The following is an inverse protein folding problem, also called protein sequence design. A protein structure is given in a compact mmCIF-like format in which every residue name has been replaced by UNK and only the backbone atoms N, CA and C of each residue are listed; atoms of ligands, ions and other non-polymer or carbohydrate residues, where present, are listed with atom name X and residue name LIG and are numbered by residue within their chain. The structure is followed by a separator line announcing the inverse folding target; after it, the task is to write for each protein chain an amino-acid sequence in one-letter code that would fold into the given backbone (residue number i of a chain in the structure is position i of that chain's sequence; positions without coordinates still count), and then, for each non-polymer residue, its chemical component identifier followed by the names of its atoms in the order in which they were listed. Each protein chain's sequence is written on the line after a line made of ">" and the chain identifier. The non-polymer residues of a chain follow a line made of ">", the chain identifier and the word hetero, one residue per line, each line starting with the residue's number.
data_IF_025703555857
#
_entry.id   IF_025703555857
#
_cell.length_a   1.000
_cell.length_b   1.000
_cell.length_c   1.000
_cell.angle_alpha   90.00
_cell.angle_beta   90.00
_cell.angle_gamma   90.00
#
_symmetry.space_group_name_H-M   'P 1'
#
loop_
_entity.id
_entity.type
_entity.pdbx_description
1 polymer ?
#
# COMPACT_ATOMS: atom_id res chain seq x y z
N UNK A 1 4.80 1.33 -42.02
CA UNK A 1 4.78 0.57 -40.42
C UNK A 1 5.80 -0.42 -40.29
N UNK A 2 6.71 0.33 -39.43
CA UNK A 2 7.84 -0.64 -39.10
C UNK A 2 7.10 -2.23 -37.88
N UNK A 3 7.52 -2.96 -38.47
CA UNK A 3 6.52 -3.68 -37.83
C UNK A 3 6.94 -4.00 -36.29
N UNK A 4 6.48 -3.74 -35.15
CA UNK A 4 6.44 -3.28 -33.92
C UNK A 4 6.61 -4.91 -33.18
N UNK A 5 8.44 -5.20 -33.45
CA UNK A 5 8.46 -6.91 -32.58
C UNK A 5 8.21 -6.35 -31.05
N UNK A 6 8.10 -8.02 -30.92
CA UNK A 6 7.91 -7.77 -29.54
C UNK A 6 8.92 -8.93 -29.02
N UNK A 7 9.36 -8.67 -27.70
CA UNK A 7 10.03 -9.60 -26.62
C UNK A 7 10.03 -10.72 -26.95
N UNK A 8 10.73 -11.86 -27.21
CA UNK A 8 10.63 -13.18 -27.21
C UNK A 8 10.63 -13.86 -25.66
N UNK A 9 11.09 -13.45 -24.94
CA UNK A 9 10.89 -13.87 -23.52
C UNK A 9 9.56 -14.46 -22.87
N UNK A 10 9.13 -15.83 -23.38
CA UNK A 10 8.31 -16.30 -22.56
C UNK A 10 8.00 -16.64 -20.90
N UNK A 11 7.13 -15.71 -20.94
CA UNK A 11 6.38 -15.80 -19.01
C UNK A 11 6.35 -17.34 -19.03
N UNK A 12 7.10 -17.85 -17.74
CA UNK A 12 6.41 -18.65 -17.68
C UNK A 12 5.07 -19.54 -16.80
N UNK A 13 4.98 -18.72 -15.90
CA UNK A 13 3.62 -19.20 -15.41
C UNK A 13 2.50 -18.38 -16.29
N UNK A 14 2.86 -17.76 -17.08
CA UNK A 14 1.39 -17.23 -18.37
C UNK A 14 1.36 -17.87 -19.52
N UNK A 15 2.28 -19.00 -19.50
CA UNK A 15 2.47 -19.35 -20.93
C UNK A 15 2.12 -18.87 -22.16
N UNK A 16 2.76 -17.24 -21.87
CA UNK A 16 2.84 -16.53 -23.18
C UNK A 16 4.00 -15.49 -23.06
N UNK A 17 4.75 -15.21 -24.76
CA UNK A 17 5.74 -14.24 -24.80
C UNK A 17 5.24 -12.75 -23.98
N UNK A 18 6.30 -12.09 -23.69
CA UNK A 18 6.42 -10.65 -22.96
C UNK A 18 5.45 -9.85 -24.32
N UNK A 19 4.56 -8.86 -23.88
CA UNK A 19 4.26 -7.79 -24.60
C UNK A 19 4.63 -7.03 -25.21
N UNK A 20 5.75 -6.88 -24.09
CA UNK A 20 6.90 -5.36 -24.56
C UNK A 20 7.35 -5.31 -25.68
N UNK A 21 7.53 -3.87 -26.31
CA UNK A 21 8.10 -3.89 -27.52
C UNK A 21 9.70 -3.73 -27.47
N UNK A 22 10.18 -4.60 -28.66
CA UNK A 22 11.75 -4.44 -28.61
C UNK A 22 11.94 -2.90 -29.26
N UNK A 23 13.72 -2.59 -28.93
CA UNK A 23 14.22 -1.95 -30.11
C UNK A 23 14.86 -2.55 -31.30
N UNK A 24 14.83 -1.77 -32.28
CA UNK A 24 15.25 -2.50 -33.76
C UNK A 24 16.54 -3.44 -33.56
N UNK A 25 16.87 -4.21 -33.81
CA UNK A 25 17.79 -5.75 -33.96
C UNK A 25 17.89 -6.00 -32.40
N UNK A 26 17.21 -6.00 -31.64
CA UNK A 26 17.01 -6.28 -30.69
C UNK A 26 15.99 -7.67 -30.40
N UNK A 27 16.13 -9.02 -29.56
CA UNK A 27 14.97 -9.96 -29.67
C UNK A 27 14.31 -9.49 -28.16
N UNK A 28 14.76 -8.83 -27.12
CA UNK A 28 14.25 -9.11 -25.61
C UNK A 28 13.70 -7.44 -25.62
N UNK A 29 12.96 -7.24 -24.82
CA UNK A 29 12.98 -5.73 -24.01
C UNK A 29 13.89 -5.56 -22.83
N UNK A 30 14.05 -4.01 -22.38
CA UNK A 30 14.98 -3.99 -21.57
C UNK A 30 14.76 -4.43 -20.19
N UNK A 31 13.79 -5.40 -19.77
CA UNK A 31 13.64 -6.26 -18.70
C UNK A 31 14.29 -7.42 -19.32
N UNK A 32 14.08 -7.82 -19.87
CA UNK A 32 14.26 -9.61 -20.41
C UNK A 32 15.87 -9.53 -21.27
N UNK A 33 16.16 -8.44 -21.54
CA UNK A 33 17.63 -7.81 -21.76
C UNK A 33 18.54 -8.90 -21.32
N UNK A 34 18.51 -9.25 -20.15
CA UNK A 34 19.41 -10.43 -19.72
C UNK A 34 19.36 -11.61 -19.89
N UNK A 35 18.47 -12.28 -20.75
CA UNK A 35 18.08 -13.53 -21.42
C UNK A 35 19.04 -13.29 -22.60
N UNK A 36 19.96 -12.25 -23.12
CA UNK A 36 20.31 -11.91 -24.61
C UNK A 36 21.47 -13.20 -24.83
N UNK A 37 22.07 -13.62 -25.81
CA UNK A 37 23.26 -14.20 -25.60
C UNK A 37 23.81 -13.20 -25.70
N UNK A 38 24.08 -12.73 -26.49
CA UNK A 38 25.10 -10.82 -26.80
C UNK A 38 24.84 -10.17 -25.21
N UNK A 39 24.16 -10.54 -24.19
CA UNK A 39 24.00 -9.59 -23.36
C UNK A 39 25.27 -9.41 -22.39
N UNK A 40 25.59 -7.69 -22.59
CA UNK A 40 27.39 -7.65 -21.87
C UNK A 40 26.56 -6.45 -20.82
N UNK A 41 25.22 -5.95 -20.85
CA UNK A 41 25.48 -4.70 -20.03
C UNK A 41 23.77 -5.13 -18.89
N UNK A 42 23.02 -5.78 -19.21
CA UNK A 42 21.97 -5.99 -18.33
C UNK A 42 22.15 -6.73 -17.02
N UNK A 43 22.06 -6.54 -16.06
CA UNK A 43 23.09 -7.33 -14.62
C UNK A 43 21.03 -7.61 -13.78
N UNK A 44 21.33 -8.84 -13.06
CA UNK A 44 20.59 -8.72 -11.78
C UNK A 44 20.56 -7.69 -10.75
N UNK A 45 19.59 -7.30 -9.99
CA UNK A 45 20.08 -6.00 -9.17
C UNK A 45 20.79 -6.71 -8.20
N UNK A 46 21.35 -6.01 -7.76
CA UNK A 46 22.16 -6.41 -6.60
C UNK A 46 21.72 -6.49 -4.91
N UNK A 47 20.45 -5.83 -5.42
CA UNK A 47 19.51 -4.79 -3.79
C UNK A 47 18.66 -6.09 -4.19
N UNK A 48 18.05 -7.09 -5.42
CA UNK A 48 16.60 -7.45 -5.32
C UNK A 48 16.84 -8.26 -6.76
N UNK A 49 17.46 -9.00 -6.65
CA UNK A 49 17.83 -10.63 -8.07
C UNK A 49 16.64 -10.95 -8.72
N UNK A 50 15.30 -10.44 -8.47
CA UNK A 50 13.89 -10.40 -9.62
C UNK A 50 14.02 -9.37 -10.25
N UNK A 51 14.51 -8.28 -10.55
CA UNK A 51 14.97 -7.45 -11.57
C UNK A 51 16.22 -7.11 -12.17
N UNK A 52 16.15 -6.34 -13.55
CA UNK A 52 17.44 -6.30 -13.92
C UNK A 52 17.49 -4.77 -13.95
N UNK A 53 19.12 -4.39 -14.08
CA UNK A 53 19.55 -2.88 -14.32
C UNK A 53 20.57 -2.94 -15.24
N UNK A 54 20.75 -2.01 -16.12
CA UNK A 54 21.83 -1.63 -16.97
C UNK A 54 23.09 -1.26 -16.10
N UNK A 55 24.15 -2.16 -15.99
CA UNK A 55 25.79 -2.08 -15.55
C UNK A 55 25.75 -0.44 -15.35
N UNK A 56 25.64 0.46 -16.40
CA UNK A 56 26.21 1.58 -16.64
C UNK A 56 25.27 2.32 -15.75
N UNK A 57 24.11 1.83 -15.30
CA UNK A 57 23.28 2.70 -14.70
C UNK A 57 23.34 2.39 -13.04
N UNK A 58 23.63 1.26 -12.86
CA UNK A 58 23.76 0.47 -11.40
C UNK A 58 23.77 1.77 -10.63
N UNK A 59 24.87 2.29 -10.39
CA UNK A 59 25.15 3.09 -9.00
C UNK A 59 24.24 4.08 -8.60
N UNK A 60 23.51 4.87 -10.12
CA UNK A 60 22.02 5.46 -10.06
C UNK A 60 21.06 5.11 -9.63
N UNK A 61 20.75 3.41 -9.99
CA UNK A 61 19.67 2.39 -9.75
C UNK A 61 19.78 2.32 -8.01
N UNK A 62 21.10 1.77 -7.64
CA UNK A 62 20.83 1.52 -6.26
C UNK A 62 20.33 2.53 -5.00
N UNK A 63 21.03 3.81 -5.55
CA UNK A 63 20.57 5.16 -5.02
C UNK A 63 18.73 5.05 -4.94
N UNK A 64 17.89 5.18 -5.99
CA UNK A 64 16.62 4.94 -6.46
C UNK A 64 16.31 3.23 -6.96
N UNK A 65 16.33 2.33 -5.98
CA UNK A 65 15.87 0.99 -6.12
C UNK A 65 14.94 0.98 -5.63
N UNK A 66 13.41 0.20 -5.45
CA UNK A 66 12.51 -0.02 -5.19
C UNK A 66 12.29 -0.51 -4.02
N UNK A 67 13.44 -1.46 -3.94
CA UNK A 67 13.88 -2.98 -3.21
C UNK A 67 14.81 -2.07 -1.68
N UNK A 68 15.77 -1.20 -2.35
CA UNK A 68 16.39 -0.84 -1.39
C UNK A 68 15.47 -0.06 0.19
N UNK A 69 16.20 -0.60 1.48
CA UNK A 69 15.29 0.03 2.74
C UNK A 69 16.75 1.12 2.81
N UNK A 70 16.24 1.94 3.22
CA UNK A 70 17.03 3.23 4.00
C UNK A 70 17.06 2.72 5.30
N UNK A 71 18.14 2.74 5.44
CA UNK A 71 18.30 3.16 7.28
C UNK A 71 17.76 4.12 8.02
N UNK A 72 17.06 4.24 8.89
CA UNK A 72 17.04 5.06 9.81
C UNK A 72 15.84 4.52 11.13
N UNK A 73 15.87 5.41 11.82
CA UNK A 73 14.96 4.85 13.29
C UNK A 73 13.82 4.13 13.54
N UNK A 74 13.05 4.66 12.53
CA UNK A 74 11.97 4.59 12.12
C UNK A 74 11.55 3.22 11.19
N UNK A 75 12.42 2.74 11.20
CA UNK A 75 12.76 1.43 10.22
C UNK A 75 13.19 0.40 11.13
N UNK A 76 12.44 -0.52 11.53
CA UNK A 76 12.87 -1.95 12.46
C UNK A 76 12.44 -2.95 11.75
N UNK A 77 13.73 -3.76 11.03
CA UNK A 77 13.66 -4.78 9.90
C UNK A 77 12.60 -5.94 10.94
N UNK A 78 11.78 -6.26 10.13
CA UNK A 78 10.57 -6.98 10.30
C UNK A 78 9.78 -6.69 11.64
N UNK A 79 9.58 -5.54 12.25
CA UNK A 79 8.91 -4.75 13.07
C UNK A 79 7.56 -5.67 13.30
N UNK A 80 6.63 -5.39 11.86
CA UNK A 80 5.52 -6.24 11.75
C UNK A 80 5.63 -7.05 11.01
N UNK A 81 6.05 -8.18 11.22
CA UNK A 81 6.63 -9.22 10.01
C UNK A 81 5.98 -10.43 10.77
N UNK A 82 5.58 -11.32 10.40
CA UNK A 82 5.35 -12.68 10.58
C UNK A 82 5.63 -14.09 9.76
N UNK A 83 6.70 -14.62 10.53
CA UNK A 83 7.42 -15.58 9.46
C UNK A 83 6.19 -16.72 9.03
N UNK A 84 6.27 -16.94 7.87
CA UNK A 84 4.89 -17.67 6.97
C UNK A 84 3.49 -16.95 6.79
N UNK A 85 3.32 -15.53 7.40
CA UNK A 85 2.02 -14.70 6.57
C UNK A 85 2.88 -14.01 5.67
N UNK A 86 4.00 -12.74 6.33
CA UNK A 86 4.23 -12.06 5.66
C UNK A 86 5.67 -12.23 4.82
N UNK A 87 6.39 -13.04 5.67
CA UNK A 87 8.08 -13.30 5.00
C UNK A 87 7.35 -14.67 4.13
N UNK A 88 7.59 -14.44 3.08
CA UNK A 88 7.66 -15.74 1.97
C UNK A 88 8.69 -16.63 2.47
N UNK A 89 8.30 -18.02 3.17
CA UNK A 89 8.73 -19.01 3.53
C UNK A 89 7.93 -19.25 2.28
N UNK A 90 8.53 -20.47 1.19
CA UNK A 90 7.57 -21.20 0.25
C UNK A 90 6.51 -21.01 0.51
N UNK A 91 5.31 -21.16 -0.88
CA UNK A 91 4.63 -20.94 -0.36
C UNK A 91 3.65 -21.92 0.50
N UNK A 92 3.09 -21.76 0.91
CA UNK A 92 2.03 -23.02 2.02
C UNK A 92 1.25 -23.66 1.18
N UNK A 93 2.33 -24.46 0.25
CA UNK A 93 0.83 -24.73 -0.96
C UNK A 93 1.22 -26.74 -0.30
N UNK A 94 0.28 -26.42 0.74
CA UNK A 94 -0.63 -27.94 1.41
C UNK A 94 -1.85 -27.23 2.37
N UNK A 95 -2.61 -28.29 1.69
CA UNK A 95 -3.78 -28.20 2.32
C UNK A 95 -4.04 -28.19 3.71
N UNK A 96 -5.36 -27.01 4.28
CA UNK A 96 -4.77 -26.71 5.60
C UNK A 96 -5.79 -28.36 5.92
N UNK A 97 -5.42 -28.86 7.20
CA UNK A 97 -5.88 -30.03 7.78
C UNK A 97 -7.19 -29.74 7.79
N UNK A 98 -7.82 -31.08 8.57
CA UNK A 98 -9.31 -30.64 8.78
C UNK A 98 -9.49 -29.78 10.30
N UNK A 99 -8.22 -30.57 11.22
CA UNK A 99 -8.23 -29.23 12.41
C UNK A 99 -7.92 -27.77 12.11
N UNK A 100 -6.94 -27.82 11.66
CA UNK A 100 -7.09 -26.42 10.69
C UNK A 100 -7.90 -25.55 10.66
N UNK A 101 -8.69 -25.99 9.75
CA UNK A 101 -10.14 -25.60 8.91
C UNK A 101 -11.10 -25.66 9.87
N UNK A 102 -11.61 -26.61 11.12
CA UNK A 102 -12.26 -26.31 12.29
C UNK A 102 -12.16 -25.01 13.27
N UNK A 103 -10.75 -25.07 13.32
CA UNK A 103 -9.99 -24.28 14.55
C UNK A 103 -10.39 -23.10 13.73
N UNK A 104 -10.68 -22.56 12.37
CA UNK A 104 -10.32 -21.08 12.13
C UNK A 104 -12.28 -21.04 11.69
N UNK A 105 -12.90 -22.04 11.46
CA UNK A 105 -14.55 -22.22 11.76
C UNK A 105 -14.98 -21.63 12.88
N UNK A 106 -14.33 -22.00 14.50
CA UNK A 106 -14.56 -22.04 15.44
C UNK A 106 -14.67 -20.62 15.71
N UNK A 107 -13.43 -20.53 15.43
CA UNK A 107 -12.75 -18.53 15.07
C UNK A 107 -13.90 -17.80 14.69
N UNK A 108 -13.77 -17.89 13.58
CA UNK A 108 -15.01 -17.39 12.82
C UNK A 108 -16.48 -17.34 13.33
N UNK A 109 -16.89 -18.37 13.72
CA UNK A 109 -18.07 -18.22 14.27
C UNK A 109 -18.26 -17.30 15.75
N UNK A 110 -17.22 -17.41 16.56
CA UNK A 110 -17.00 -16.72 17.83
C UNK A 110 -17.44 -15.44 17.62
N UNK A 111 -16.45 -14.99 15.98
CA UNK A 111 -16.62 -13.10 16.05
C UNK A 111 -17.72 -13.16 15.40
N UNK A 112 -18.38 -14.29 14.90
CA UNK A 112 -19.64 -13.63 14.20
C UNK A 112 -20.80 -13.40 15.70
N UNK A 113 -20.87 -14.48 16.32
CA UNK A 113 -21.83 -14.45 17.17
C UNK A 113 -21.43 -13.16 17.96
N UNK A 114 -20.33 -12.67 18.30
CA UNK A 114 -20.29 -11.60 19.09
C UNK A 114 -20.31 -10.03 18.42
N UNK A 115 -20.35 -10.10 17.12
CA UNK A 115 -20.84 -8.91 16.34
C UNK A 115 -21.91 -8.67 15.65
N UNK A 116 -23.24 -9.95 15.12
CA UNK A 116 -24.14 -10.37 14.19
C UNK A 116 -25.17 -9.04 14.79
N UNK A 117 -25.10 -8.91 16.23
CA UNK A 117 -26.44 -7.79 16.54
C UNK A 117 -25.95 -7.06 16.73
N UNK A 118 -24.83 -6.49 16.51
CA UNK A 118 -24.09 -4.99 16.67
C UNK A 118 -23.76 -4.22 15.37
N UNK A 119 -24.23 -5.19 13.88
CA UNK A 119 -23.37 -4.97 12.43
C UNK A 119 -24.93 -3.57 12.15
N UNK A 120 -24.23 -2.02 12.42
CA UNK A 120 -25.49 -1.13 11.81
C UNK A 120 -25.39 -1.18 10.22
N UNK A 121 -25.81 -1.69 9.22
CA UNK A 121 -26.20 -0.60 8.40
C UNK A 121 -26.55 0.49 7.97
N UNK A 122 -25.31 1.05 8.37
CA UNK A 122 -25.06 2.71 8.01
C UNK A 122 -24.37 3.46 7.26
N UNK A 123 -25.25 4.41 5.88
CA UNK A 123 -24.01 4.59 5.01
C UNK A 123 -24.15 5.94 5.34
N UNK A 124 -22.76 6.32 5.60
CA UNK A 124 -22.70 8.19 6.21
C UNK A 124 -22.12 8.76 5.00
N UNK A 125 -22.13 9.97 4.32
CA UNK A 125 -21.97 10.47 3.33
C UNK A 125 -20.62 11.94 3.50
N UNK A 126 -19.96 12.37 2.62
CA UNK A 126 -19.52 13.70 2.60
C UNK A 126 -20.17 14.40 1.35
N UNK A 127 -20.39 15.81 2.00
CA UNK A 127 -21.43 16.76 1.29
C UNK A 127 -20.79 16.64 0.08
N UNK A 128 -19.21 17.34 0.35
CA UNK A 128 -18.46 17.67 -0.82
C UNK A 128 -17.73 16.94 -1.84
N UNK A 129 -18.16 15.45 -2.03
CA UNK A 129 -17.91 14.47 -2.53
C UNK A 129 -19.38 14.26 -3.17
N UNK A 130 -20.06 14.55 -2.85
CA UNK A 130 -21.50 14.36 -3.24
C UNK A 130 -22.31 15.24 -4.15
N UNK A 131 -21.23 16.20 -4.24
CA UNK A 131 -21.66 18.11 -4.48
C UNK A 131 -20.68 17.77 -6.13
N UNK A 132 -19.49 17.16 -5.91
CA UNK A 132 -18.60 16.94 -7.24
C UNK A 132 -19.40 15.97 -7.92
N UNK A 133 -20.09 14.62 -7.24
CA UNK A 133 -20.61 13.30 -8.15
C UNK A 133 -21.89 14.11 -8.61
N UNK A 134 -22.51 14.91 -8.58
CA UNK A 134 -23.34 15.48 -8.96
C UNK A 134 -23.08 16.24 -10.15
N UNK A 135 -22.17 17.41 -10.08
CA UNK A 135 -21.74 17.70 -11.19
C UNK A 135 -20.94 17.11 -12.06
N UNK A 136 -20.23 15.87 -12.42
CA UNK A 136 -19.65 15.18 -12.85
C UNK A 136 -20.13 14.39 -13.48
N UNK A 137 -21.02 14.57 -14.85
CA UNK A 137 -21.88 14.19 -15.49
C UNK A 137 -21.63 12.98 -16.50
N UNK A 138 -20.11 13.10 -17.16
CA UNK A 138 -19.74 12.06 -17.74
C UNK A 138 -18.29 10.97 -17.25
N UNK A 139 -18.60 10.84 -15.89
CA UNK A 139 -17.73 10.04 -15.21
C UNK A 139 -17.95 8.82 -15.97
N UNK A 140 -16.70 8.12 -15.82
CA UNK A 140 -17.34 5.99 -15.93
C UNK A 140 -17.79 6.08 -14.54
N UNK A 141 -18.56 4.29 -14.90
CA UNK A 141 -19.40 4.12 -13.46
C UNK A 141 -18.02 3.57 -12.69
N UNK A 142 -17.18 2.88 -13.49
CA UNK A 142 -15.83 2.78 -12.45
C UNK A 142 -15.66 4.20 -11.39
N UNK A 143 -15.31 5.04 -11.58
CA UNK A 143 -14.89 6.42 -11.48
C UNK A 143 -15.90 6.81 -10.17
N UNK A 144 -17.03 6.81 -10.88
CA UNK A 144 -18.54 7.00 -9.66
C UNK A 144 -18.49 6.10 -8.82
N UNK A 145 -18.61 4.88 -8.67
CA UNK A 145 -18.27 3.63 -7.64
C UNK A 145 -17.15 4.01 -6.62
N UNK A 146 -16.00 4.57 -7.13
CA UNK A 146 -14.95 4.90 -6.01
C UNK A 146 -15.04 6.24 -5.68
N UNK A 147 -16.06 7.35 -5.83
CA UNK A 147 -16.10 7.95 -5.52
C UNK A 147 -17.21 8.04 -4.64
N UNK A 148 -18.22 7.09 -4.76
CA UNK A 148 -19.41 6.69 -3.72
C UNK A 148 -18.72 6.57 -2.74
N UNK A 149 -17.90 5.35 -2.53
CA UNK A 149 -16.85 4.75 -1.82
C UNK A 149 -16.18 5.76 -0.58
N UNK A 150 -15.51 6.54 -1.74
CA UNK A 150 -15.06 7.96 -0.71
C UNK A 150 -15.56 8.74 0.26
N UNK A 151 -16.72 8.77 -0.61
CA UNK A 151 -17.96 9.44 0.18
C UNK A 151 -18.32 8.72 1.13
N UNK A 152 -18.38 7.95 1.18
CA UNK A 152 -19.05 6.90 2.81
C UNK A 152 -17.58 6.86 3.60
N UNK A 153 -16.45 6.36 3.45
CA UNK A 153 -15.42 6.60 4.46
C UNK A 153 -15.43 7.85 4.72
N UNK A 154 -15.28 9.16 4.41
CA UNK A 154 -15.18 10.29 4.75
C UNK A 154 -15.97 10.47 6.06
N UNK A 155 -17.71 10.10 5.48
CA UNK A 155 -18.93 10.51 6.34
C UNK A 155 -18.66 9.77 7.39
N UNK A 156 -18.23 8.56 7.45
CA UNK A 156 -18.08 7.78 8.52
C UNK A 156 -16.94 8.35 9.55
N UNK A 157 -15.55 8.78 9.00
CA UNK A 157 -14.85 9.32 9.97
C UNK A 157 -15.55 10.41 10.26
N UNK A 158 -16.10 11.62 9.73
CA UNK A 158 -16.53 12.75 10.47
C UNK A 158 -17.76 12.30 11.33
N UNK A 159 -18.58 11.32 11.17
CA UNK A 159 -19.74 10.98 12.14
C UNK A 159 -19.39 10.41 13.30
N UNK A 160 -17.81 9.75 13.48
CA UNK A 160 -16.70 9.07 14.63
C UNK A 160 -16.21 10.19 15.27
N UNK A 161 -16.45 11.22 14.80
CA UNK A 161 -14.98 12.51 14.96
C UNK A 161 -13.54 12.02 14.73
N UNK A 162 -13.47 11.47 13.88
CA UNK A 162 -11.88 10.59 13.85
C UNK A 162 -11.32 11.80 12.98
N UNK A 163 -12.17 12.28 11.43
CA UNK A 163 -11.58 13.33 11.21
C UNK A 163 -11.23 14.87 11.26
N UNK A 164 -10.56 14.74 12.31
CA UNK A 164 -10.48 16.24 13.26
C UNK A 164 -9.29 17.40 12.40
N UNK A 165 -9.91 18.54 12.17
CA UNK A 165 -9.19 19.44 11.72
C UNK A 165 -8.44 20.54 12.52
N UNK A 166 -7.35 19.70 13.07
CA UNK A 166 -5.90 20.79 14.08
C UNK A 166 -5.15 19.99 14.13
N UNK A 167 -3.89 21.46 14.30
CA UNK A 167 -2.65 20.82 13.80
C UNK A 167 -1.86 19.66 14.96
N UNK A 168 -2.49 19.14 15.81
CA UNK A 168 -2.00 17.90 16.89
C UNK A 168 -2.92 16.86 16.27
N UNK A 169 -3.98 16.77 15.20
CA UNK A 169 -4.29 15.61 14.10
C UNK A 169 -3.30 15.10 13.39
N UNK A 170 -3.66 13.92 13.66
CA UNK A 170 -2.48 13.16 11.92
C UNK A 170 -3.50 12.24 11.47
N UNK A 171 -3.83 11.97 9.94
CA UNK A 171 -4.48 11.20 9.20
C UNK A 171 -3.40 10.15 8.68
N UNK A 172 -3.43 8.65 9.25
CA UNK A 172 -2.54 8.43 8.39
C UNK A 172 -3.12 7.48 7.35
N UNK A 173 -3.10 7.59 6.21
CA UNK A 173 -4.02 6.78 5.00
C UNK A 173 -2.36 5.58 4.61
N UNK A 174 -2.87 4.19 5.29
CA UNK A 174 -2.06 3.06 5.01
C UNK A 174 -2.75 2.40 3.59
N UNK A 175 -2.42 2.16 2.73
CA UNK A 175 -2.07 1.82 1.29
C UNK A 175 -2.82 3.24 0.42
N UNK A 176 -2.37 4.39 0.47
CA UNK A 176 -2.48 5.40 -0.08
C UNK A 176 -2.58 5.12 -1.32
N UNK A 177 -2.06 4.64 -2.60
CA UNK A 177 -1.70 4.48 -3.97
C UNK A 177 -1.87 5.61 -4.52
N UNK A 178 -2.80 6.45 -5.17
CA UNK A 178 -3.01 7.66 -5.89
C UNK A 178 -3.16 8.91 -4.93
N UNK A 179 -3.35 8.56 -3.70
CA UNK A 179 -3.99 9.95 -2.65
C UNK A 179 -5.34 9.89 -3.12
N UNK A 180 -6.10 9.73 -3.46
CA UNK A 180 -7.76 10.66 -3.71
C UNK A 180 -8.73 10.20 -2.67
N UNK A 181 -8.19 9.49 -1.90
CA UNK A 181 -8.77 9.46 -0.44
C UNK A 181 -8.35 10.76 0.30
N UNK A 182 -6.84 10.78 0.80
CA UNK A 182 -6.32 12.11 1.12
C UNK A 182 -6.94 13.24 0.49
N UNK A 183 -6.63 13.41 -0.85
CA UNK A 183 -6.93 14.74 -1.65
C UNK A 183 -8.67 14.69 -0.62
N UNK A 184 -9.47 14.49 -0.88
CA UNK A 184 -11.02 14.58 -0.71
C UNK A 184 -10.66 14.78 1.43
N UNK A 185 -10.11 13.87 2.20
CA UNK A 185 -9.86 14.09 3.39
C UNK A 185 -9.48 15.45 3.76
N UNK A 186 -8.24 16.44 3.07
CA UNK A 186 -7.77 17.45 2.97
C UNK A 186 -8.57 18.40 3.16
N UNK A 187 -9.67 18.11 2.13
CA UNK A 187 -10.58 19.80 1.99
C UNK A 187 -11.67 19.23 3.25
N UNK A 188 -11.78 18.45 4.16
CA UNK A 188 -12.79 18.43 5.43
C UNK A 188 -11.49 18.65 6.58
N UNK A 189 -10.61 18.30 6.84
CA UNK A 189 -9.68 18.54 7.71
C UNK A 189 -7.60 19.62 7.27
N UNK A 190 -7.92 20.27 6.91
CA UNK A 190 -7.11 21.28 5.65
C UNK A 190 -6.24 21.02 7.04
N UNK A 191 -6.18 21.94 8.74
CA UNK A 191 -5.38 21.96 9.24
C UNK A 191 -4.42 20.40 10.26
N UNK A 192 -5.17 19.34 9.61
CA UNK A 192 -4.27 18.27 9.96
C UNK A 192 -3.03 18.11 9.71
N UNK A 193 -2.57 16.63 10.23
CA UNK A 193 -1.19 16.36 9.57
C UNK A 193 -1.76 15.47 8.63
N UNK A 194 -1.21 14.85 7.11
CA UNK A 194 -1.41 13.98 6.28
C UNK A 194 -0.01 12.64 6.39
N UNK A 195 -0.29 11.62 7.34
CA UNK A 195 0.89 10.62 6.78
C UNK A 195 0.52 10.01 5.62
N UNK A 196 0.91 9.37 4.80
CA UNK A 196 0.50 8.66 3.21
C UNK A 196 1.54 7.62 3.23
N UNK A 197 1.04 6.54 3.68
CA UNK A 197 1.84 5.07 3.11
C UNK A 197 1.52 4.29 2.09
N UNK A 198 2.30 4.23 1.14
CA UNK A 198 1.92 3.47 -0.40
C UNK A 198 3.19 2.97 -1.13
N UNK A 199 2.90 2.11 -1.81
CA UNK A 199 4.63 1.54 -2.23
C UNK A 199 4.81 1.73 -3.66
N UNK A 200 3.71 2.46 -4.07
CA UNK A 200 3.76 2.70 -5.94
C UNK A 200 4.10 4.43 -6.13
N UNK A 201 5.37 4.22 -6.93
CA UNK A 201 5.45 5.66 -7.38
C UNK A 201 4.62 6.05 -8.84
N UNK A 202 3.22 5.87 -8.52
CA UNK A 202 2.32 6.36 -9.58
C UNK A 202 2.22 7.62 -10.27
N UNK A 203 2.01 7.71 -11.31
CA UNK A 203 1.89 9.42 -11.64
C UNK A 203 0.59 9.69 -11.29
N UNK A 204 0.55 11.19 -11.46
CA UNK A 204 -0.40 11.81 -11.35
C UNK A 204 -1.19 11.39 -10.15
N UNK A 205 -0.55 11.59 -8.78
CA UNK A 205 -0.80 11.69 -7.35
C UNK A 205 -2.07 13.00 -7.05
N UNK A 206 -2.83 12.49 -6.00
CA UNK A 206 -3.56 13.64 -5.68
C UNK A 206 -3.11 14.26 -4.77
N UNK A 207 -2.24 14.28 -3.98
CA UNK A 207 -1.56 14.70 -2.85
C UNK A 207 -0.68 15.71 -3.55
N UNK A 208 -0.05 15.87 -4.84
CA UNK A 208 0.25 17.22 -5.73
C UNK A 208 -0.64 17.81 -6.13
N UNK A 209 -0.96 17.36 -6.31
CA UNK A 209 -2.94 18.28 -6.52
C UNK A 209 -3.40 18.94 -5.62
N UNK A 210 -3.52 18.36 -3.86
CA UNK A 210 -4.02 18.64 -2.99
C UNK A 210 -3.12 19.82 -2.84
N UNK A 211 -1.88 19.86 -2.61
CA UNK A 211 -0.65 20.70 -2.69
C UNK A 211 -0.44 21.93 -3.23
N UNK A 212 -0.51 21.74 -4.37
CA UNK A 212 -0.94 22.65 -5.65
C UNK A 212 -2.29 23.46 -5.48
N UNK A 213 -3.00 23.11 -5.01
CA UNK A 213 -4.81 23.74 -4.67
C UNK A 213 -4.51 24.36 -3.50
N UNK A 214 -4.14 23.79 -2.41
CA UNK A 214 -3.68 24.77 -1.04
C UNK A 214 -1.80 24.20 -0.84
N UNK A 215 -1.03 24.62 -0.55
CA UNK A 215 -0.07 24.99 -0.67
C UNK A 215 0.37 25.08 1.17
N UNK A 216 -0.34 25.04 1.73
CA UNK A 216 -0.46 25.19 3.53
C UNK A 216 -0.58 23.90 4.22
N UNK A 217 -1.17 23.02 3.34
CA UNK A 217 -1.41 21.13 3.44
C UNK A 217 -0.32 20.77 4.24
N UNK A 218 -0.33 19.99 5.67
CA UNK A 218 1.07 19.14 6.02
C UNK A 218 0.80 17.51 5.77
N UNK A 219 1.38 17.47 3.95
CA UNK A 219 1.33 16.09 4.03
C UNK A 219 2.79 15.24 3.13
N UNK A 220 2.73 14.25 4.42
CA UNK A 220 4.33 13.50 4.13
C UNK A 220 3.63 12.38 3.28
N UNK A 221 4.71 12.02 2.60
CA UNK A 221 4.12 10.22 2.04
C UNK A 221 5.69 9.81 2.09
N UNK A 222 5.61 8.57 2.72
CA UNK A 222 6.25 7.56 3.04
C UNK A 222 5.89 6.22 1.83
N UNK A 223 6.91 5.76 1.02
CA UNK A 223 6.73 5.00 0.08
C UNK A 223 7.45 3.72 0.26
N UNK A 224 6.45 2.80 0.78
CA UNK A 224 6.67 1.50 1.98
C UNK A 224 5.98 0.69 0.64
N UNK A 225 7.11 -0.47 0.46
CA UNK A 225 6.91 -2.19 0.03
C UNK A 225 5.79 -2.25 0.94
N UNK A 226 4.91 -3.18 0.16
CA UNK A 226 4.63 -4.12 0.95
C UNK A 226 4.24 -5.99 0.75
N UNK A 227 4.92 -5.92 -0.32
CA UNK A 227 5.07 -7.27 -1.04
C UNK A 227 6.50 -7.73 -1.49
N UNK A 228 6.88 -8.55 -1.10
CA UNK A 228 8.05 -9.16 -1.73
C UNK A 228 9.56 -9.23 -1.44
N UNK A 229 10.18 -9.42 -0.04
CA UNK A 229 11.33 -10.28 -0.09
C UNK A 229 12.76 -9.41 0.18
N UNK A 230 13.70 -9.84 0.91
CA UNK A 230 14.16 -10.80 1.45
C UNK A 230 15.02 -10.04 2.56
N UNK A 231 15.09 -11.88 3.47
CA UNK A 231 16.22 -11.08 4.67
C UNK A 231 17.18 -12.29 4.98
N UNK A 232 17.56 -12.93 4.31
CA UNK A 232 19.02 -13.55 4.36
C UNK A 232 19.58 -12.41 3.33
N UNK A 233 20.85 -11.97 4.03
CA UNK A 233 22.41 -11.29 3.78
C UNK A 233 22.31 -9.90 3.43
N UNK A 234 23.41 -9.11 4.15
CA UNK A 234 24.01 -7.94 3.71
C UNK A 234 23.49 -7.04 5.22
N UNK A 235 24.21 -6.19 6.09
CA UNK A 235 25.30 -5.70 6.36
C UNK A 235 25.44 -4.27 5.57
N UNK A 236 26.01 -3.38 6.17
CA UNK A 236 26.44 -2.12 6.59
C UNK A 236 26.04 -1.10 5.15
N UNK A 237 25.49 0.10 6.00
CA UNK A 237 25.93 1.41 5.60
C UNK A 237 25.47 2.44 4.96
N UNK A 238 25.27 3.65 5.15
CA UNK A 238 24.77 5.17 4.83
C UNK A 238 24.11 5.91 4.29
N UNK A 239 24.47 7.16 4.82
CA UNK A 239 23.13 8.15 4.52
C UNK A 239 23.47 8.74 3.23
N UNK A 240 22.22 9.75 2.60
CA UNK A 240 22.48 11.01 1.92
C UNK A 240 21.24 11.70 2.38
N UNK A 241 21.97 12.86 2.53
CA UNK A 241 21.79 14.56 2.68
C UNK A 241 20.72 14.83 2.01
N UNK A 242 20.59 14.97 0.46
CA UNK A 242 20.15 15.67 -0.79
C UNK A 242 18.53 15.86 -0.56
N UNK A 243 17.59 15.16 -0.11
CA UNK A 243 16.22 14.66 -0.30
C UNK A 243 15.27 15.62 0.24
N UNK A 244 14.64 17.09 0.11
CA UNK A 244 14.16 18.12 0.33
C UNK A 244 12.58 17.98 0.27
N UNK A 245 11.97 16.46 0.23
CA UNK A 245 10.85 16.11 0.91
C UNK A 245 11.32 14.49 1.03
N UNK A 246 10.64 14.42 2.40
CA UNK A 246 11.05 12.79 3.34
C UNK A 246 10.80 11.73 2.60
N UNK A 247 10.98 11.27 1.57
CA UNK A 247 10.68 9.99 0.64
C UNK A 247 11.26 8.52 0.74
N UNK A 248 10.57 8.60 2.02
CA UNK A 248 11.38 7.06 2.80
C UNK A 248 11.26 5.93 1.96
N UNK A 249 11.79 4.69 1.77
CA UNK A 249 11.70 3.43 0.97
C UNK A 249 11.86 2.34 1.99
N UNK A 250 11.03 1.71 2.31
CA UNK A 250 11.20 0.71 3.63
C UNK A 250 9.72 -0.47 3.30
N UNK A 251 10.04 -1.27 3.61
CA UNK A 251 8.31 -2.09 3.59
C UNK A 251 7.65 -1.55 4.83
N UNK A 252 6.42 -1.77 4.83
CA UNK A 252 5.49 -1.31 5.90
C UNK A 252 5.93 -2.55 7.32
N UNK A 253 5.96 -3.30 6.35
CA UNK A 253 6.44 -4.38 7.71
C UNK A 253 8.00 -4.31 8.49
N UNK A 254 8.59 -3.40 8.11
CA UNK A 254 9.81 -2.74 9.18
C UNK A 254 9.46 -1.17 9.33
N UNK A 255 8.14 -0.21 9.70
CA UNK A 255 7.55 0.49 10.04
C UNK A 255 7.84 1.02 11.05
N UNK A 256 8.11 1.54 12.07
CA UNK A 256 7.89 1.73 13.68
C UNK A 256 6.78 3.24 13.75
N UNK A 257 6.09 3.09 14.32
CA UNK A 257 5.27 4.23 13.87
C UNK A 257 5.48 5.34 14.98
N UNK A 258 6.26 5.09 16.32
CA UNK A 258 6.25 5.52 17.36
C UNK A 258 8.06 6.59 17.09
N UNK A 259 8.63 6.22 16.00
CA UNK A 259 9.58 6.25 15.92
C UNK A 259 9.81 7.98 14.67
N UNK A 260 8.58 7.93 14.45
CA UNK A 260 7.92 9.01 13.05
C UNK A 260 8.33 10.21 13.73
N UNK A 261 9.35 10.95 13.91
CA UNK A 261 9.32 12.82 14.09
C UNK A 261 8.11 13.87 13.73
N UNK A 262 7.04 13.35 12.65
CA UNK A 262 6.00 14.35 12.82
C UNK A 262 5.06 13.83 13.63
N UNK A 263 5.08 12.81 14.23
CA UNK A 263 3.69 12.09 14.73
C UNK A 263 4.43 12.36 16.51
N UNK A 264 5.62 13.19 16.94
CA UNK A 264 5.82 13.40 18.68
C UNK A 264 4.63 14.85 19.12
N UNK A 265 4.81 15.57 18.28
CA UNK A 265 3.86 16.57 18.50
C UNK A 265 2.04 16.51 18.16
N UNK A 266 1.97 15.07 17.99
CA UNK A 266 0.58 14.42 17.62
C UNK A 266 0.05 13.92 18.64
N UNK A 267 -1.40 14.63 19.40
CA UNK A 267 -1.57 14.04 20.57
C UNK A 267 -3.24 12.94 19.73
N UNK A 268 -3.49 13.23 18.52
CA UNK A 268 -4.87 12.74 18.25
C UNK A 268 -4.16 11.93 16.96
N UNK A 269 -4.67 10.67 16.62
CA UNK A 269 -3.81 9.56 15.24
C UNK A 269 -5.42 9.25 14.73
N UNK A 270 -6.03 8.97 13.66
CA UNK A 270 -7.07 8.12 12.90
C UNK A 270 -6.49 7.67 11.95
N UNK A 271 -6.09 6.24 11.88
CA UNK A 271 -5.83 5.55 11.14
C UNK A 271 -6.88 5.15 9.76
N UNK A 272 -6.52 4.80 8.45
CA UNK A 272 -7.37 4.71 7.28
C UNK A 272 -6.67 3.64 6.42
N UNK A 273 -7.23 2.46 6.33
CA UNK A 273 -6.57 1.24 5.80
C UNK A 273 -7.09 0.89 4.87
N UNK A 274 -7.33 1.56 3.15
CA UNK A 274 -8.08 1.35 2.01
C UNK A 274 -6.98 0.26 1.02
N UNK A 275 -8.16 -0.28 0.31
CA UNK A 275 -7.69 -1.61 -0.38
C UNK A 275 -6.80 -2.97 0.22
N UNK A 276 -6.46 -3.25 1.36
CA UNK A 276 -5.52 -3.51 2.08
C UNK A 276 -6.55 -5.19 2.12
N UNK A 277 -6.20 -6.38 1.62
CA UNK A 277 -6.18 -7.51 1.05
C UNK A 277 -4.79 -8.47 1.13
N UNK A 278 -5.31 -9.50 2.21
CA UNK A 278 -4.11 -10.61 2.27
C UNK A 278 -3.27 -10.11 3.47
N UNK A 279 -1.96 -10.45 3.82
CA UNK A 279 -0.79 -9.85 4.19
C UNK A 279 -1.12 -8.83 4.47
N UNK A 280 -1.43 -7.79 3.82
CA UNK A 280 -1.26 -6.30 3.50
C UNK A 280 -2.37 -5.72 5.07
N UNK A 281 -3.10 -6.37 5.26
CA UNK A 281 -4.49 -6.52 6.26
C UNK A 281 -3.52 -6.64 7.37
N UNK A 282 -3.10 -7.51 7.84
CA UNK A 282 -2.91 -8.07 8.96
C UNK A 282 -1.37 -7.18 9.34
N UNK A 283 -0.20 -6.87 8.57
CA UNK A 283 1.12 -6.08 8.60
C UNK A 283 0.59 -4.55 9.10
N UNK A 284 -1.22 -3.91 8.64
CA UNK A 284 -1.41 -2.61 8.27
C UNK A 284 -2.01 -3.09 10.10
N UNK A 285 -2.75 -3.86 10.63
CA UNK A 285 -2.70 -4.28 11.66
C UNK A 285 -1.94 -4.00 13.15
N UNK A 286 -1.25 -4.91 12.79
CA UNK A 286 0.14 -4.86 13.50
C UNK A 286 0.76 -3.58 13.51
N UNK A 287 1.37 -3.08 12.17
CA UNK A 287 1.88 -1.70 12.41
C UNK A 287 0.90 -1.12 13.48
N UNK A 288 -0.18 -0.54 13.43
CA UNK A 288 -1.00 0.50 14.16
C UNK A 288 -0.93 -0.21 15.84
N UNK A 289 -1.06 -1.70 15.95
CA UNK A 289 -0.64 -2.43 17.35
C UNK A 289 0.41 -2.18 18.33
N UNK A 290 1.32 -2.57 17.56
CA UNK A 290 3.33 -1.87 17.38
C UNK A 290 2.83 -0.54 17.94
N UNK A 291 2.90 0.29 17.05
CA UNK A 291 2.81 2.01 17.45
C UNK A 291 1.99 1.87 18.50
N UNK A 292 0.93 1.67 18.82
CA UNK A 292 -0.05 1.72 20.49
C UNK A 292 0.55 1.09 21.46
N UNK A 293 1.40 0.29 21.41
CA UNK A 293 2.18 -0.66 22.40
C UNK A 293 3.57 0.61 22.89
N UNK A 294 3.59 1.17 21.45
CA UNK A 294 5.45 2.00 21.93
C UNK A 294 5.02 3.49 21.93
N UNK A 295 3.69 3.86 22.40
CA UNK A 295 2.77 4.70 22.96
C UNK A 295 2.10 6.10 21.95
N UNK A 296 2.13 5.20 20.69
CA UNK A 296 0.95 5.76 19.63
C UNK A 296 -0.51 6.17 20.58
N UNK A 297 -0.96 7.25 20.25
CA UNK A 297 -2.41 7.57 20.77
C UNK A 297 -3.07 7.39 19.10
N UNK A 298 -3.71 6.49 18.95
CA UNK A 298 -5.00 6.05 18.57
C UNK A 298 -6.04 5.99 18.65
N UNK A 299 -7.04 7.21 18.00
CA UNK A 299 -7.89 7.32 18.47
C UNK A 299 -8.88 6.76 17.44
N UNK A 300 -8.74 6.00 16.82
CA UNK A 300 -9.71 4.79 15.86
C UNK A 300 -8.82 5.11 14.15
N UNK A 301 -9.51 3.58 14.13
CA UNK A 301 -9.33 3.32 12.64
C UNK A 301 -10.41 3.04 11.57
N UNK A 302 -9.97 3.13 10.48
CA UNK A 302 -11.37 2.42 9.20
C UNK A 302 -10.35 1.13 8.67
N UNK A 303 -11.18 0.07 8.37
CA UNK A 303 -10.70 -0.89 7.41
C UNK A 303 -11.15 -0.90 6.35
N UNK A 304 -11.13 -0.75 4.93
CA UNK A 304 -12.03 -0.69 3.82
C UNK A 304 -11.14 -2.00 3.16
N UNK A 305 -11.72 -3.08 3.67
CA UNK A 305 -11.03 -4.38 2.67
C UNK A 305 -11.20 -4.13 1.46
N UNK A 306 -10.11 -5.24 0.10
CA UNK A 306 -10.42 -4.77 -1.23
C UNK A 306 -11.33 -5.76 -1.39
N UNK A 307 -12.33 -5.21 -2.30
CA UNK A 307 -13.65 -6.29 -3.13
C UNK A 307 -13.16 -7.52 -4.16
N UNK A 308 -11.81 -7.48 -4.23
CA UNK A 308 -11.45 -8.29 -5.29
C UNK A 308 -11.66 -9.48 -4.95
N UNK A 309 -11.79 -10.09 -3.70
CA UNK A 309 -12.21 -11.73 -2.96
C UNK A 309 -13.48 -11.70 -2.28
N UNK A 310 -14.55 -11.19 -3.19
CA UNK A 310 -15.83 -11.46 -2.52
C UNK A 310 -16.36 -12.73 -2.38
N UNK A 311 -16.47 -13.31 -1.48
CA UNK A 311 -17.26 -13.86 -1.14
C UNK A 311 -18.67 -13.57 -0.68
N UNK A 312 -19.74 -13.79 -1.00
CA UNK A 312 -21.17 -13.39 -0.94
C UNK A 312 -21.56 -14.61 0.07
N UNK A 313 -22.24 -14.09 1.28
CA UNK A 313 -22.60 -14.87 2.31
C UNK A 313 -23.39 -15.90 1.96
N UNK A 314 -24.37 -15.78 0.52
CA UNK A 314 -25.09 -16.12 -0.22
C UNK A 314 -24.27 -17.34 -1.01
N UNK A 315 -23.05 -17.05 -1.37
CA UNK A 315 -22.23 -18.24 -1.46
C UNK A 315 -21.43 -19.51 -0.37
N UNK A 316 -21.44 -18.80 0.33
CA UNK A 316 -20.77 -19.67 1.88
C UNK A 316 -21.89 -20.48 2.05
N UNK A 317 -23.23 -21.43 1.62
CA UNK A 317 -24.18 -21.81 2.03
C UNK A 317 -23.62 -23.04 3.13
N UNK A 318 -23.56 -23.19 3.99
CA UNK A 318 -23.33 -24.30 4.83
C UNK A 318 -24.71 -24.75 4.63
N UNK A 319 -25.23 -26.01 3.73
CA UNK A 319 -26.18 -26.30 4.00
C UNK A 319 -25.86 -27.31 5.03
N UNK A 320 -27.21 -27.42 5.40
CA UNK A 320 -27.64 -27.95 6.53
C UNK A 320 -27.92 -29.54 6.35
#
# INVERSE_FOLDING_TARGET
>A
MSDLIRCAYVIPKKGRKCRMLVRTGQQYCGEHAVFAEDNQDRIQCPIDPKHTVDRKSLEQHLLRCNSRVVEAEYIKKDANALVGETKFTDKIDRRATEEEIFAALEKMKSCYVAVKDKLLSKQDHCQEVDAFLEQATTLSESKRKHLIQLSSIIGHLESAKLLRSDPSACILELGAGKAQLAYWMTKRAPLAKFLLIDRSGSRNKYDNRALKEDPSLDITRLRCSIEHVDLSELAMLKEDPSLDITRLRCSIEHVDLSELAMLKDVSSVCAVCKHFCGSATDAGIRCLSNGMENGLVLDGFVLVPCCHHKSRYSEVNFAS
#
